data_IF_425015123635
#
_entry.id   IF_425015123635
#
_cell.length_a   1.000
_cell.length_b   1.000
_cell.length_c   1.000
_cell.angle_alpha   90.00
_cell.angle_beta   90.00
_cell.angle_gamma   90.00
#
_symmetry.space_group_name_H-M   'P 1'
#
loop_
_entity.id
_entity.type
_entity.pdbx_description
1 polymer ?
#
# COMPACT_ATOMS: atom_id res chain seq x y z
N UNK A 1 9.26 13.51 19.75
CA UNK A 1 9.40 14.53 18.60
C UNK A 1 10.18 13.03 17.09
N UNK A 2 9.53 14.17 16.13
CA UNK A 2 10.34 13.15 14.68
C UNK A 2 11.91 13.43 14.75
N UNK A 3 12.93 13.37 15.25
CA UNK A 3 14.20 13.35 15.41
C UNK A 3 14.61 11.60 16.09
N UNK A 4 13.75 11.16 17.08
CA UNK A 4 13.75 9.85 16.98
C UNK A 4 13.34 8.85 15.77
N UNK A 5 12.63 9.21 14.88
CA UNK A 5 12.57 8.43 13.45
C UNK A 5 13.83 8.64 12.56
N UNK A 6 14.22 9.58 12.81
CA UNK A 6 15.27 10.26 11.93
C UNK A 6 16.70 8.97 12.51
N UNK A 7 16.70 9.04 14.14
CA UNK A 7 17.88 8.22 14.38
C UNK A 7 17.76 7.15 13.80
N UNK A 8 16.38 6.47 13.69
CA UNK A 8 16.09 5.23 13.22
C UNK A 8 16.28 4.55 11.72
N UNK A 9 16.89 5.80 11.09
CA UNK A 9 17.06 6.24 9.61
C UNK A 9 15.56 6.23 8.73
N UNK A 10 14.93 5.98 9.36
CA UNK A 10 13.47 6.62 8.74
C UNK A 10 13.57 8.24 8.11
N UNK A 11 13.52 8.24 7.25
CA UNK A 11 12.90 9.34 6.40
C UNK A 11 11.37 10.11 6.45
N UNK A 12 10.76 10.89 6.02
CA UNK A 12 9.88 11.09 5.99
C UNK A 12 8.71 10.55 5.04
N UNK A 13 7.90 10.35 4.80
CA UNK A 13 7.14 9.64 3.45
C UNK A 13 5.67 10.74 3.44
N UNK A 14 5.64 11.24 1.87
CA UNK A 14 4.54 12.18 1.94
C UNK A 14 3.68 11.09 1.28
N UNK A 15 2.88 11.86 1.38
CA UNK A 15 1.18 10.98 1.39
C UNK A 15 0.67 11.80 -0.33
N UNK A 16 0.39 10.47 -1.20
CA UNK A 16 0.09 10.71 -2.58
C UNK A 16 -1.14 11.64 -3.05
N UNK A 17 -1.90 11.88 -2.07
CA UNK A 17 -3.41 13.22 -1.96
C UNK A 17 -2.52 14.41 -1.95
N UNK A 18 -1.30 14.62 -1.38
CA UNK A 18 -0.54 15.50 -1.52
C UNK A 18 0.33 16.26 -2.37
N UNK A 19 0.47 15.40 -3.91
CA UNK A 19 1.20 15.11 -4.92
C UNK A 19 0.37 15.62 -6.10
N UNK A 20 0.89 16.02 -7.19
CA UNK A 20 0.64 16.29 -8.18
C UNK A 20 0.12 14.99 -9.32
N UNK A 21 -0.95 14.90 -10.22
CA UNK A 21 -1.34 14.13 -10.83
C UNK A 21 -0.22 13.24 -11.55
N UNK A 22 0.58 13.67 -12.03
CA UNK A 22 2.06 13.13 -13.04
C UNK A 22 2.58 12.40 -11.61
N UNK A 23 2.73 12.67 -10.49
CA UNK A 23 4.01 12.10 -9.27
C UNK A 23 3.25 10.95 -9.13
N UNK A 24 1.84 11.13 -8.84
CA UNK A 24 0.70 9.46 -7.96
C UNK A 24 -0.65 9.71 -8.77
N UNK A 25 -0.85 8.43 -8.68
CA UNK A 25 -2.56 8.41 -9.01
C UNK A 25 -3.10 8.97 -7.73
N UNK A 26 -3.08 9.21 -6.61
CA UNK A 26 -3.94 9.95 -5.84
C UNK A 26 -3.66 11.68 -6.01
N UNK A 27 -2.43 12.54 -6.87
CA UNK A 27 -2.46 13.90 -6.78
C UNK A 27 -3.37 14.27 -7.61
N UNK A 28 -3.66 15.96 -7.25
CA UNK A 28 -4.54 16.67 -7.89
C UNK A 28 -5.50 16.75 -7.24
N UNK A 29 -6.36 18.07 -8.26
CA UNK A 29 -7.89 18.27 -7.24
C UNK A 29 -7.86 19.36 -6.76
N UNK A 30 -8.55 20.36 -6.66
CA UNK A 30 -8.61 21.82 -5.61
C UNK A 30 -8.95 21.24 -4.18
N UNK A 31 -8.46 21.88 -3.50
CA UNK A 31 -8.07 21.55 -2.34
C UNK A 31 -7.71 20.40 -1.59
N UNK A 32 -8.12 19.98 -0.39
CA UNK A 32 -8.02 18.78 0.32
C UNK A 32 -9.16 18.00 -0.34
N UNK A 33 -9.25 16.69 -1.45
CA UNK A 33 -9.93 15.79 -2.02
C UNK A 33 -9.32 14.73 -1.87
N UNK A 34 -9.96 13.21 -1.66
CA UNK A 34 -9.34 12.13 -1.36
C UNK A 34 -8.98 11.39 -2.47
N UNK A 35 -8.76 12.04 -3.55
CA UNK A 35 -8.20 11.69 -4.97
C UNK A 35 -9.58 11.01 -5.63
N UNK A 36 -10.69 10.51 -5.90
CA UNK A 36 -11.89 10.22 -5.91
C UNK A 36 -11.69 8.49 -5.92
N UNK A 37 -10.07 8.04 -6.04
CA UNK A 37 -9.38 6.84 -7.16
C UNK A 37 -9.21 6.08 -5.54
N UNK A 38 -9.09 4.76 -6.00
CA UNK A 38 -8.98 3.56 -4.93
C UNK A 38 -8.20 3.35 -5.01
N UNK A 39 -7.53 3.06 -2.94
CA UNK A 39 -5.86 3.04 -2.80
C UNK A 39 -5.17 2.22 -3.56
N UNK A 40 -3.98 3.09 -4.37
CA UNK A 40 -2.99 2.26 -5.23
C UNK A 40 -1.88 2.94 -4.44
N UNK A 41 -0.70 1.94 -5.24
CA UNK A 41 0.77 2.52 -4.85
C UNK A 41 0.84 4.04 -6.22
N UNK A 42 1.99 4.43 -6.40
CA UNK A 42 2.57 5.59 -6.74
C UNK A 42 2.75 5.12 -8.47
N UNK A 43 2.84 3.65 -8.33
CA UNK A 43 2.83 2.75 -10.08
C UNK A 43 1.39 2.35 -9.84
N UNK A 44 0.17 2.61 -9.38
CA UNK A 44 -0.66 2.03 -9.61
C UNK A 44 -1.16 0.70 -8.88
N UNK A 45 -0.66 0.24 -8.29
CA UNK A 45 -1.21 -1.80 -7.85
C UNK A 45 -1.81 -0.91 -6.28
N UNK A 46 -2.66 -2.25 -5.97
CA UNK A 46 -3.80 -1.53 -5.32
C UNK A 46 -3.48 -1.71 -3.85
N UNK A 47 -3.20 -1.16 -3.08
CA UNK A 47 -2.79 -1.19 -1.71
C UNK A 47 -3.99 -2.06 -0.50
N UNK A 48 -5.16 -2.13 -1.17
CA UNK A 48 -6.91 -2.96 -0.11
C UNK A 48 -6.31 -3.96 -0.37
N UNK A 49 -6.21 -5.10 -0.31
CA UNK A 49 -6.38 -6.50 -0.03
C UNK A 49 -6.03 -7.18 -1.57
N UNK A 50 -5.05 -6.51 -1.94
CA UNK A 50 -4.50 -7.13 -3.24
C UNK A 50 -3.61 -8.02 -2.54
N UNK A 51 -2.97 -9.29 -3.27
CA UNK A 51 -1.84 -10.02 -3.08
C UNK A 51 -1.04 -9.92 -4.06
N UNK A 52 0.37 -10.01 -3.72
CA UNK A 52 1.26 -9.25 -4.40
C UNK A 52 2.30 -10.77 -5.02
N UNK A 53 2.23 -11.49 -4.14
CA UNK A 53 2.55 -13.15 -4.40
C UNK A 53 2.13 -14.12 -5.34
N UNK A 54 3.08 -14.25 -6.21
CA UNK A 54 2.05 -15.23 -7.63
C UNK A 54 2.68 -16.37 -7.77
N UNK A 55 4.22 -16.35 -6.82
CA UNK A 55 4.70 -17.66 -7.54
C UNK A 55 4.38 -19.04 -7.15
N UNK A 56 4.15 -19.64 -8.15
CA UNK A 56 3.00 -20.52 -7.94
C UNK A 56 4.18 -21.99 -7.44
N UNK A 57 5.60 -22.27 -8.04
CA UNK A 57 6.11 -23.01 -7.73
C UNK A 57 6.28 -23.07 -6.43
N UNK A 58 6.12 -22.34 -5.38
CA UNK A 58 6.80 -22.48 -4.02
C UNK A 58 5.18 -23.04 -3.06
N UNK A 59 4.00 -22.57 -3.69
CA UNK A 59 3.27 -22.20 -3.19
C UNK A 59 2.52 -24.25 -2.63
N UNK A 60 2.86 -25.01 -3.17
CA UNK A 60 3.12 -26.60 -2.84
C UNK A 60 3.69 -26.67 -1.45
N UNK A 61 4.59 -26.23 -0.97
CA UNK A 61 5.35 -26.09 0.42
C UNK A 61 4.74 -25.41 1.16
N UNK A 62 3.29 -24.57 0.84
CA UNK A 62 2.73 -24.10 1.95
C UNK A 62 1.62 -24.91 2.86
N UNK A 63 1.85 -25.66 3.85
CA UNK A 63 1.05 -25.98 4.62
C UNK A 63 -0.29 -25.20 5.18
N UNK A 64 0.15 -23.98 5.61
CA UNK A 64 -1.11 -23.41 5.79
C UNK A 64 -1.06 -21.88 5.60
N UNK A 65 -1.64 -21.04 4.50
CA UNK A 65 -1.76 -19.78 4.35
C UNK A 65 -2.62 -19.12 5.57
N UNK A 66 -1.59 -17.66 5.87
CA UNK A 66 -1.97 -16.77 6.59
C UNK A 66 -4.18 -15.87 6.27
N UNK A 67 -3.74 -16.30 5.21
CA UNK A 67 -5.27 -16.18 4.56
C UNK A 67 -6.15 -16.99 4.52
N UNK A 68 -5.79 -17.94 5.10
CA UNK A 68 -7.23 -19.13 4.98
C UNK A 68 -8.06 -18.52 6.33
N UNK A 69 -9.56 -17.75 6.23
CA UNK A 69 -9.95 -17.33 6.86
C UNK A 69 -10.49 -18.97 7.97
N UNK A 70 -9.95 -18.69 9.25
CA UNK A 70 -10.53 -19.33 10.40
C UNK A 70 -12.03 -19.88 10.04
N UNK A 71 -12.62 -20.61 9.43
CA UNK A 71 -14.52 -20.59 9.12
C UNK A 71 -13.73 -21.95 9.80
N UNK A 72 -14.09 -22.05 11.50
CA UNK A 72 -14.85 -22.44 12.61
C UNK A 72 -16.38 -22.33 12.89
N UNK A 73 -17.57 -22.20 11.48
CA UNK A 73 -18.57 -22.68 11.64
C UNK A 73 -19.23 -22.93 10.69
#
# INVERSE_FOLDING_TARGET
KAGRMRHKGVRPSVRGVVMNPVDHPHGGGEGKTSGGRHPVTPWGVSTKGHKTRSNKRTDKYIVRSRSRKKTGS
#
